data_IF_997777751375
#
_entry.id   IF_997777751375
#
_cell.length_a   1.000
_cell.length_b   1.000
_cell.length_c   1.000
_cell.angle_alpha   90.00
_cell.angle_beta   90.00
_cell.angle_gamma   90.00
#
_symmetry.space_group_name_H-M   'P 1'
#
loop_
_entity.id
_entity.type
_entity.pdbx_description
1 polymer ?
#
# COMPACT_ATOMS: atom_id res chain seq x y z
N UNK A 1 6.48 21.06 2.85
CA UNK A 1 6.15 21.95 4.56
C UNK A 1 5.39 21.30 5.48
N UNK A 2 6.05 20.06 5.62
CA UNK A 2 4.90 19.04 7.04
C UNK A 2 6.06 18.76 8.54
N UNK A 3 6.75 19.50 8.23
CA UNK A 3 7.51 18.99 9.92
C UNK A 3 6.55 20.44 11.31
N UNK A 4 6.81 19.78 11.98
CA UNK A 4 6.59 20.34 13.16
C UNK A 4 6.21 21.95 13.63
N UNK A 5 7.80 22.50 12.71
CA UNK A 5 7.80 24.14 12.53
C UNK A 5 7.35 24.86 11.59
N UNK A 6 6.54 24.10 10.10
CA UNK A 6 5.83 24.41 9.48
C UNK A 6 4.40 24.29 9.96
N UNK A 7 3.60 22.55 10.39
CA UNK A 7 2.16 23.08 10.37
C UNK A 7 2.05 22.03 11.87
N UNK A 8 1.90 22.65 13.17
CA UNK A 8 1.97 22.70 14.31
C UNK A 8 0.87 21.85 14.84
N UNK A 9 -0.23 22.37 13.75
CA UNK A 9 -1.43 21.47 14.18
C UNK A 9 -1.56 19.90 14.06
N UNK A 10 -2.77 19.04 14.50
CA UNK A 10 -2.89 17.74 14.76
C UNK A 10 -3.21 16.92 13.26
N UNK A 11 -3.73 17.64 12.45
CA UNK A 11 -4.24 17.27 11.26
C UNK A 11 -3.18 16.93 10.23
N UNK A 12 -2.18 16.80 10.32
CA UNK A 12 -1.13 16.10 9.48
C UNK A 12 -0.64 14.89 10.29
N UNK A 13 -0.96 14.85 11.84
CA UNK A 13 -0.61 13.20 12.40
C UNK A 13 -2.32 12.42 12.04
N UNK A 14 -3.08 12.91 11.75
CA UNK A 14 -4.42 12.45 11.74
C UNK A 14 -4.00 11.50 10.23
N UNK A 15 -3.67 12.85 9.00
CA UNK A 15 -3.17 12.42 7.78
C UNK A 15 -2.17 10.81 7.56
N UNK A 16 -1.41 10.85 8.69
CA UNK A 16 -0.31 9.80 8.69
C UNK A 16 -1.08 8.85 8.92
N UNK A 17 -1.68 8.91 10.52
CA UNK A 17 -2.70 7.56 10.69
C UNK A 17 -3.05 6.98 9.68
N UNK A 18 -4.23 7.61 9.30
CA UNK A 18 -5.42 7.23 7.97
C UNK A 18 -4.73 6.89 7.12
N UNK A 19 -3.27 7.15 6.13
CA UNK A 19 -2.84 6.73 5.00
C UNK A 19 -2.05 5.55 5.63
N UNK A 20 -1.35 5.22 6.38
CA UNK A 20 -0.84 4.65 7.29
C UNK A 20 -1.95 3.09 7.00
N UNK A 21 -3.37 3.26 7.92
CA UNK A 21 -4.68 1.97 8.28
C UNK A 21 -4.67 2.04 6.72
N UNK A 22 -5.10 2.83 5.97
CA UNK A 22 -5.72 2.67 4.38
C UNK A 22 -4.29 1.41 3.45
N UNK A 23 -3.07 2.04 3.85
CA UNK A 23 -2.11 1.23 3.33
C UNK A 23 -2.25 0.06 3.54
N UNK A 24 -2.18 -0.83 5.27
CA UNK A 24 -2.22 -1.85 5.33
C UNK A 24 -3.96 -2.23 4.77
N UNK A 25 -4.68 -2.01 4.64
CA UNK A 25 -5.95 -2.70 3.95
C UNK A 25 -5.51 -2.65 2.67
N UNK A 26 -4.83 -1.74 1.82
CA UNK A 26 -4.73 -1.77 0.14
C UNK A 26 -3.68 -3.00 0.27
N UNK A 27 -2.32 -3.44 1.28
CA UNK A 27 -1.82 -4.21 0.92
C UNK A 27 -2.70 -6.14 1.33
N UNK A 28 -3.41 -5.59 2.14
CA UNK A 28 -3.98 -6.93 2.40
C UNK A 28 -5.14 -7.48 1.22
N UNK A 29 -5.74 -6.64 0.74
CA UNK A 29 -6.39 -6.56 -0.62
C UNK A 29 -5.75 -7.23 -1.66
N UNK A 30 -4.44 -6.11 -2.29
CA UNK A 30 -3.78 -6.78 -2.89
C UNK A 30 -3.09 -8.01 -3.06
N UNK A 31 -2.37 -8.83 -1.83
CA UNK A 31 -2.34 -10.31 -1.27
C UNK A 31 -3.42 -11.24 -1.76
N UNK A 32 -4.97 -10.15 -1.05
CA UNK A 32 -6.33 -11.30 -1.56
C UNK A 32 -6.39 -11.39 -2.95
N UNK A 33 -6.03 -10.53 -4.07
CA UNK A 33 -6.64 -10.89 -5.29
C UNK A 33 -5.75 -11.27 -6.08
N UNK A 34 -4.04 -11.24 -5.54
CA UNK A 34 -3.07 -12.08 -6.12
C UNK A 34 -3.37 -13.60 -5.99
N UNK A 35 -3.40 -13.82 -4.99
CA UNK A 35 -3.74 -15.17 -3.93
C UNK A 35 -4.62 -16.04 -4.77
N UNK A 36 -6.15 -14.95 -4.99
CA UNK A 36 -7.18 -15.58 -5.56
C UNK A 36 -6.88 -15.91 -7.78
N UNK A 37 -6.07 -15.41 -8.03
CA UNK A 37 -5.83 -15.35 -9.34
C UNK A 37 -5.09 -16.34 -9.59
N UNK A 38 -4.18 -16.89 -8.73
CA UNK A 38 -3.38 -17.80 -8.80
C UNK A 38 -4.22 -19.16 -8.16
N UNK A 39 -4.86 -19.22 -7.01
CA UNK A 39 -5.35 -20.62 -6.41
C UNK A 39 -6.78 -20.90 -6.85
N UNK A 40 -7.41 -19.81 -7.25
CA UNK A 40 -9.31 -19.78 -7.12
C UNK A 40 -9.65 -19.86 -8.89
N UNK A 41 -8.50 -20.37 -9.38
CA UNK A 41 -8.81 -20.39 -10.75
C UNK A 41 -9.75 -21.51 -11.30
N UNK A 42 -11.12 -21.69 -12.05
CA UNK A 42 -11.27 -22.52 -12.69
C UNK A 42 -10.40 -24.08 -13.10
N UNK A 43 -10.77 -25.25 -12.51
CA UNK A 43 -10.10 -26.40 -13.40
C UNK A 43 -9.64 -26.41 -15.33
N UNK A 44 -9.08 -26.31 -15.28
CA UNK A 44 -8.62 -26.41 -17.04
C UNK A 44 -8.28 -24.64 -17.25
N UNK A 45 -8.18 -23.99 -16.36
CA UNK A 45 -8.00 -22.18 -17.03
C UNK A 45 -5.80 -22.32 -16.96
N UNK A 46 -5.41 -22.53 -18.28
CA UNK A 46 -4.15 -21.22 -18.20
C UNK A 46 -3.80 -20.44 -17.44
N UNK A 47 -2.82 -19.80 -17.31
CA UNK A 47 -2.43 -18.72 -17.25
C UNK A 47 -2.47 -17.72 -18.38
N UNK A 48 -2.00 -18.16 -19.80
CA UNK A 48 -2.62 -17.69 -20.92
C UNK A 48 -3.94 -17.53 -21.15
N UNK A 49 -4.60 -18.32 -21.34
CA UNK A 49 -6.46 -18.31 -21.23
C UNK A 49 -7.32 -17.55 -20.63
N UNK A 50 -6.41 -16.40 -19.36
CA UNK A 50 -7.14 -15.93 -18.79
C UNK A 50 -7.41 -14.09 -19.35
N UNK A 51 -9.21 -13.95 -19.46
CA UNK A 51 -9.09 -12.43 -19.96
C UNK A 51 -7.67 -11.71 -19.85
N UNK A 52 -8.11 -10.45 -20.62
CA UNK A 52 -7.05 -9.40 -20.65
C UNK A 52 -6.71 -8.82 -19.16
N UNK A 53 -8.51 -8.34 -18.66
CA UNK A 53 -8.82 -7.78 -17.53
C UNK A 53 -8.11 -8.30 -16.12
N UNK A 54 -8.37 -9.48 -16.43
CA UNK A 54 -8.04 -10.30 -14.78
C UNK A 54 -5.97 -10.36 -14.50
N UNK A 55 -5.58 -10.58 -16.12
CA UNK A 55 -3.86 -10.44 -16.44
C UNK A 55 -3.19 -8.93 -15.91
N UNK A 56 -4.34 -7.86 -16.30
CA UNK A 56 -3.81 -6.46 -15.96
C UNK A 56 -3.98 -6.29 -14.36
N UNK A 57 -5.35 -6.78 -13.85
CA UNK A 57 -5.16 -6.90 -12.48
C UNK A 57 -4.41 -7.22 -11.73
N UNK A 58 -3.84 -9.01 -11.82
CA UNK A 58 -2.20 -9.31 -11.27
C UNK A 58 -1.34 -8.17 -11.65
N UNK A 59 -1.12 -7.99 -12.58
CA UNK A 59 0.19 -6.94 -13.11
C UNK A 59 0.17 -5.79 -12.07
N UNK A 60 -1.21 -4.87 -12.01
CA UNK A 60 -1.73 -4.28 -11.10
C UNK A 60 -1.41 -4.31 -9.76
N UNK A 61 -1.87 -5.64 -9.12
CA UNK A 61 -1.78 -5.51 -7.85
C UNK A 61 -0.24 -6.17 -7.15
N UNK A 62 0.25 -6.82 -8.13
CA UNK A 62 1.74 -7.17 -7.97
C UNK A 62 2.60 -6.09 -7.96
N UNK A 63 2.55 -4.70 -9.11
CA UNK A 63 3.77 -3.47 -8.59
C UNK A 63 3.02 -3.24 -7.52
N UNK A 64 1.59 -3.21 -6.83
CA UNK A 64 0.84 -3.04 -5.68
C UNK A 64 2.08 -3.14 -4.44
N UNK A 65 2.02 -4.21 -4.66
CA UNK A 65 2.31 -5.20 -3.28
C UNK A 65 4.05 -4.41 -3.15
N UNK A 66 4.46 -3.76 -4.00
CA UNK A 66 5.90 -3.71 -4.40
C UNK A 66 6.45 -1.93 -3.92
N UNK A 67 5.40 -1.61 -4.27
CA UNK A 67 5.26 0.04 -3.52
C UNK A 67 4.72 0.48 -2.96
N UNK A 68 3.49 0.33 -1.95
CA UNK A 68 3.01 0.34 -0.78
C UNK A 68 4.12 -0.04 0.15
N UNK A 69 4.90 -1.06 0.45
CA UNK A 69 6.05 -1.35 1.37
C UNK A 69 6.71 0.19 1.72
N UNK A 70 6.98 1.21 0.37
CA UNK A 70 7.84 2.15 0.29
C UNK A 70 7.34 3.17 0.96
N UNK A 71 6.24 3.03 0.66
CA UNK A 71 4.86 4.46 0.79
C UNK A 71 4.91 4.60 2.69
N UNK A 72 4.27 2.80 3.08
CA UNK A 72 4.49 3.12 4.53
C UNK A 72 5.31 2.89 5.09
N UNK A 73 6.91 2.79 4.42
CA UNK A 73 8.33 3.28 5.70
C UNK A 73 8.42 4.83 5.54
N UNK A 74 8.30 5.56 4.18
CA UNK A 74 8.65 6.93 4.36
C UNK A 74 7.25 7.07 5.12
N UNK A 75 6.07 7.43 5.21
CA UNK A 75 5.28 7.92 6.38
C UNK A 75 5.53 7.47 7.77
N UNK A 76 6.16 5.96 7.57
CA UNK A 76 6.40 5.95 9.15
C UNK A 76 7.71 7.05 9.83
N UNK A 77 8.82 6.96 9.08
CA UNK A 77 9.86 7.85 9.30
C UNK A 77 9.38 8.91 9.66
N UNK A 78 8.44 10.00 8.57
CA UNK A 78 8.44 11.25 9.27
C UNK A 78 7.17 11.62 10.33
N UNK A 79 6.27 10.15 10.55
CA UNK A 79 6.36 10.25 11.67
C UNK A 79 7.10 10.26 12.64
N UNK A 80 8.14 9.68 12.79
CA UNK A 80 9.11 9.31 13.84
C UNK A 80 10.04 10.53 13.65
N UNK A 81 9.90 11.56 12.92
CA UNK A 81 10.33 12.81 12.89
C UNK A 81 9.35 13.70 13.56
N UNK A 82 8.41 13.44 13.21
CA UNK A 82 7.11 14.55 13.97
C UNK A 82 6.82 14.21 15.21
N UNK A 83 7.03 13.28 15.84
CA UNK A 83 6.46 12.29 17.11
C UNK A 83 7.71 11.89 17.85
N UNK A 84 8.65 12.02 17.43
CA UNK A 84 10.22 10.91 18.13
C UNK A 84 11.22 12.65 18.16
N UNK A 85 11.05 13.31 17.67
CA UNK A 85 12.47 14.46 17.12
C UNK A 85 13.79 13.92 16.21
N UNK A 86 13.14 12.85 15.59
CA UNK A 86 14.74 11.70 15.00
C UNK A 86 14.42 12.97 13.19
N UNK A 87 15.87 12.99 13.26
CA UNK A 87 16.34 13.73 11.80
C UNK A 87 16.37 12.94 10.48
N UNK A 88 15.68 12.48 9.93
CA UNK A 88 15.34 11.51 9.06
C UNK A 88 15.67 12.53 7.63
#
# INVERSE_FOLDING_TARGET
MSELSYSPGVGVDYYLWALQISGLGTLLSGVNLVTTIFKMRAPGMTLMRMPIFTWMALVAQFLLLFAVPVITVALFLLMFDRLFGANF
#
